data_IF_044129651221
#
_entry.id   IF_044129651221
#
_cell.length_a   1.000
_cell.length_b   1.000
_cell.length_c   1.000
_cell.angle_alpha   90.00
_cell.angle_beta   90.00
_cell.angle_gamma   90.00
#
_symmetry.space_group_name_H-M   'P 1'
#
loop_
_entity.id
_entity.type
_entity.pdbx_description
1 polymer ?
#
# COMPACT_ATOMS: atom_id res chain seq x y z
N UNK A 1 1.45 -22.52 -3.73
CA UNK A 1 3.16 -22.06 -3.51
C UNK A 1 3.51 -21.18 -5.07
N UNK A 2 4.37 -20.30 -5.17
CA UNK A 2 5.01 -20.35 -6.28
C UNK A 2 5.88 -21.35 -6.80
N UNK A 3 6.19 -21.85 -8.22
CA UNK A 3 6.94 -22.55 -8.62
C UNK A 3 8.35 -21.50 -8.80
N UNK A 4 8.22 -20.69 -9.03
CA UNK A 4 9.59 -19.75 -8.96
C UNK A 4 9.96 -19.45 -7.91
N UNK A 5 11.10 -19.97 -7.39
CA UNK A 5 11.80 -19.00 -6.36
C UNK A 5 13.22 -18.39 -6.52
N UNK A 6 13.62 -17.68 -8.09
CA UNK A 6 14.77 -16.89 -8.14
C UNK A 6 14.46 -16.67 -9.58
N UNK A 7 15.33 -15.18 -9.87
CA UNK A 7 15.50 -14.95 -11.27
C UNK A 7 14.67 -13.63 -11.37
N UNK A 8 13.96 -13.78 -12.32
CA UNK A 8 12.87 -12.40 -13.41
C UNK A 8 11.56 -13.08 -13.52
N UNK A 9 10.53 -12.52 -12.42
CA UNK A 9 9.37 -12.75 -12.94
C UNK A 9 8.56 -12.01 -13.54
N UNK A 10 7.22 -12.46 -14.64
CA UNK A 10 6.50 -11.28 -14.66
C UNK A 10 5.08 -11.90 -14.64
N UNK A 11 4.11 -11.44 -14.44
CA UNK A 11 2.91 -11.60 -13.60
C UNK A 11 1.86 -11.11 -14.33
N UNK A 12 1.43 -11.09 -15.60
CA UNK A 12 0.10 -11.00 -16.32
C UNK A 12 -1.02 -11.68 -15.81
N UNK A 13 -1.87 -11.28 -15.16
CA UNK A 13 -2.80 -12.02 -14.48
C UNK A 13 -4.47 -12.16 -15.46
N UNK A 14 -4.60 -10.72 -15.84
CA UNK A 14 -5.90 -10.15 -15.65
C UNK A 14 -5.34 -9.55 -17.24
N UNK A 15 -6.55 -8.72 -18.06
CA UNK A 15 -6.66 -8.21 -19.16
C UNK A 15 -6.31 -7.11 -19.20
N UNK A 16 -6.85 -6.19 -17.51
CA UNK A 16 -6.97 -4.59 -17.63
C UNK A 16 -6.73 -4.88 -16.28
N UNK A 17 -7.17 -4.00 -15.43
CA UNK A 17 -7.28 -4.59 -13.80
C UNK A 17 -7.82 -5.92 -13.11
N UNK A 18 -7.27 -6.42 -12.02
CA UNK A 18 -7.79 -7.02 -11.27
C UNK A 18 -8.77 -6.54 -10.59
N UNK A 19 -10.03 -8.07 -10.42
CA UNK A 19 -11.45 -7.55 -9.96
C UNK A 19 -11.18 -6.80 -8.30
N UNK A 20 -12.07 -6.39 -8.26
CA UNK A 20 -12.42 -5.42 -6.64
C UNK A 20 -11.84 -6.71 -5.59
N UNK A 21 -10.97 -5.99 -4.18
CA UNK A 21 -11.19 -6.86 -3.08
C UNK A 21 -12.13 -7.65 -2.64
N UNK A 22 -13.23 -7.84 -2.91
CA UNK A 22 -14.87 -8.80 -2.48
C UNK A 22 -14.55 -9.75 -3.51
N UNK A 23 -13.56 -10.15 -4.52
CA UNK A 23 -13.47 -11.05 -5.72
C UNK A 23 -12.19 -11.44 -5.70
N UNK A 24 -11.48 -10.33 -5.61
CA UNK A 24 -9.77 -10.76 -5.92
C UNK A 24 -9.20 -11.91 -4.89
N UNK A 25 -9.73 -11.79 -3.78
CA UNK A 25 -9.45 -12.50 -2.46
C UNK A 25 -8.27 -11.90 -1.26
N UNK A 26 -7.16 -12.40 -1.36
CA UNK A 26 -6.12 -12.81 -0.72
C UNK A 26 -4.78 -12.72 -1.61
N UNK A 27 -5.10 -12.25 -3.26
CA UNK A 27 -3.90 -12.11 -4.03
C UNK A 27 -3.33 -10.86 -3.85
N UNK A 28 -3.05 -9.48 -3.00
CA UNK A 28 -2.22 -8.48 -3.12
C UNK A 28 -1.37 -8.91 -1.71
N UNK A 29 -1.59 -9.55 -1.10
CA UNK A 29 -0.56 -9.86 0.08
C UNK A 29 -0.07 -11.57 -0.48
N UNK A 30 -0.60 -12.38 -1.16
CA UNK A 30 0.26 -13.27 -1.65
C UNK A 30 0.89 -12.87 -2.55
N UNK A 31 0.93 -12.13 -3.63
CA UNK A 31 1.51 -11.49 -4.55
C UNK A 31 2.78 -10.93 -3.95
N UNK A 32 2.26 -9.83 -3.20
CA UNK A 32 3.58 -9.39 -2.20
C UNK A 32 4.43 -10.22 -1.81
N UNK A 33 4.11 -11.09 -1.15
CA UNK A 33 5.34 -12.09 -0.07
C UNK A 33 5.81 -12.91 -1.20
N UNK A 34 5.34 -13.20 -2.15
CA UNK A 34 5.91 -14.08 -3.52
C UNK A 34 7.16 -13.05 -4.39
N UNK A 35 7.08 -11.84 -4.49
CA UNK A 35 7.69 -11.33 -4.85
C UNK A 35 9.02 -11.06 -3.90
N UNK A 36 8.46 -10.23 -2.28
CA UNK A 36 9.62 -10.68 -1.78
C UNK A 36 10.48 -12.05 -1.20
N UNK A 37 9.82 -13.22 -1.31
CA UNK A 37 10.26 -14.36 -1.26
C UNK A 37 11.28 -14.60 -2.65
N UNK A 38 11.32 -14.06 -3.78
CA UNK A 38 11.85 -14.14 -4.98
C UNK A 38 13.30 -13.46 -4.85
N UNK A 39 12.87 -11.67 -4.31
CA UNK A 39 13.62 -10.65 -4.18
C UNK A 39 14.80 -11.08 -3.04
N UNK A 40 14.51 -11.51 -1.87
CA UNK A 40 15.19 -11.84 -1.05
C UNK A 40 16.49 -12.84 -1.08
N UNK A 41 16.13 -13.18 -2.12
CA UNK A 41 17.71 -14.08 -2.74
C UNK A 41 19.20 -13.39 -3.31
N UNK A 42 18.53 -11.95 -2.94
CA UNK A 42 19.59 -11.03 -3.31
C UNK A 42 20.30 -10.84 -2.23
N UNK A 43 21.55 -11.10 -1.87
CA UNK A 43 22.42 -10.40 -0.99
C UNK A 43 22.78 -9.20 -0.59
N UNK A 44 22.28 -8.47 -1.82
CA UNK A 44 22.65 -6.39 -1.72
C UNK A 44 21.43 -6.36 -1.08
N UNK A 45 19.99 -7.00 -0.91
CA UNK A 45 19.18 -6.30 -0.65
C UNK A 45 17.91 -6.33 -1.41
N UNK A 46 16.87 -5.21 -1.45
CA UNK A 46 15.97 -4.94 -2.84
C UNK A 46 15.36 -3.78 -2.76
N UNK A 47 14.70 -3.41 -3.51
CA UNK A 47 13.51 -2.41 -3.33
C UNK A 47 12.70 -2.88 -4.34
N UNK A 48 11.06 -2.53 -3.13
CA UNK A 48 9.72 -3.22 -3.78
C UNK A 48 8.73 -2.35 -3.62
N UNK A 49 7.71 -1.99 -5.01
CA UNK A 49 6.79 -1.33 -4.68
C UNK A 49 5.74 -2.15 -4.83
N UNK A 50 4.81 -1.58 -3.91
CA UNK A 50 3.27 -2.72 -3.61
C UNK A 50 2.23 -1.41 -3.47
N UNK A 51 1.30 -1.38 -4.62
CA UNK A 51 0.30 -0.38 -4.40
C UNK A 51 -1.15 -1.00 -4.00
N UNK A 52 -2.25 -0.79 -3.67
CA UNK A 52 -3.26 -0.65 -3.46
C UNK A 52 -4.42 0.00 -3.67
N UNK A 53 -4.13 -0.44 -5.71
CA UNK A 53 -4.75 0.20 -6.77
C UNK A 53 -5.84 1.12 -7.03
N UNK A 54 -6.75 0.24 -6.05
CA UNK A 54 -8.70 0.08 -6.40
C UNK A 54 -9.10 1.02 -4.89
N UNK A 55 -7.92 1.34 -4.03
CA UNK A 55 -8.45 2.35 -3.34
C UNK A 55 -9.05 3.93 -3.99
N UNK A 56 -7.68 4.26 -4.71
CA UNK A 56 -8.77 5.35 -5.36
C UNK A 56 -9.67 5.41 -6.62
N UNK A 57 -10.15 4.15 -7.09
CA UNK A 57 -11.35 3.99 -7.51
C UNK A 57 -12.71 3.60 -6.69
N UNK A 58 -12.20 3.43 -5.21
CA UNK A 58 -13.33 3.18 -4.96
C UNK A 58 -13.95 4.89 -4.31
N UNK A 59 -12.85 5.48 -4.60
CA UNK A 59 -13.12 7.37 -3.93
C UNK A 59 -13.86 7.97 -5.02
N UNK A 60 -13.18 7.62 -6.24
CA UNK A 60 -13.73 8.37 -7.77
C UNK A 60 -15.46 7.86 -7.50
N UNK A 61 -15.44 6.46 -6.91
CA UNK A 61 -17.30 5.98 -7.05
C UNK A 61 -17.76 6.71 -5.60
N UNK A 62 -17.45 7.04 -4.72
CA UNK A 62 -17.87 7.85 -3.89
C UNK A 62 -18.14 6.25 -2.91
N UNK A 63 -17.71 5.53 -3.00
CA UNK A 63 -18.84 3.99 -2.62
C UNK A 63 -17.61 4.00 -1.23
N UNK A 64 -18.31 4.41 -0.42
CA UNK A 64 -17.56 3.46 0.88
C UNK A 64 -17.17 2.52 1.36
N UNK A 65 -18.09 1.65 0.82
CA UNK A 65 -18.42 0.13 1.10
C UNK A 65 -17.13 -0.31 0.49
N UNK A 66 -17.16 -0.09 -0.84
CA UNK A 66 -15.55 -0.63 -1.50
C UNK A 66 -14.49 -0.37 -0.97
N UNK A 67 -14.59 1.52 -0.72
CA UNK A 67 -13.13 1.66 -0.34
C UNK A 67 -12.91 1.17 1.31
N UNK A 68 -13.74 0.68 2.17
CA UNK A 68 -13.05 0.08 3.28
C UNK A 68 -12.75 -1.65 2.89
N UNK A 69 -13.37 -2.33 1.86
CA UNK A 69 -12.73 -3.68 1.37
C UNK A 69 -11.25 -3.61 1.24
N UNK A 70 -11.26 -2.25 0.24
CA UNK A 70 -9.83 -1.91 -0.99
C UNK A 70 -8.58 -1.90 0.54
N UNK A 71 -9.10 -0.91 1.54
CA UNK A 71 -8.03 -0.79 2.41
C UNK A 71 -7.98 -1.86 3.78
N UNK A 72 -9.40 -2.56 3.91
CA UNK A 72 -8.56 -3.86 4.33
C UNK A 72 -7.82 -4.83 3.71
N UNK A 73 -7.98 -5.38 2.52
CA UNK A 73 -6.77 -5.73 1.43
C UNK A 73 -5.59 -5.34 1.47
N UNK A 74 -5.15 -3.66 1.66
CA UNK A 74 -4.23 -3.40 1.61
C UNK A 74 -3.42 -3.21 3.21
N UNK A 75 -4.25 -3.27 3.86
CA UNK A 75 -4.08 -3.29 5.83
C UNK A 75 -3.63 -5.14 6.04
N UNK A 76 -3.89 -5.84 5.09
CA UNK A 76 -3.53 -7.18 5.52
C UNK A 76 -2.34 -6.93 4.32
N UNK A 77 -2.20 -7.04 3.51
CA UNK A 77 -0.70 -6.68 2.93
C UNK A 77 0.63 -5.92 3.51
N UNK A 78 0.08 -4.55 4.41
CA UNK A 78 1.03 -4.10 4.91
C UNK A 78 1.54 -4.99 6.85
N UNK A 79 0.10 -5.47 7.13
CA UNK A 79 0.37 -6.77 8.07
C UNK A 79 1.37 -7.87 7.72
N UNK A 80 1.52 -8.36 6.44
CA UNK A 80 2.60 -9.40 5.97
C UNK A 80 3.92 -9.12 5.81
N UNK A 81 3.79 -7.73 5.27
CA UNK A 81 5.44 -7.16 5.23
C UNK A 81 6.12 -6.57 6.11
N UNK A 82 5.32 -6.20 7.27
CA UNK A 82 5.47 -5.44 8.79
C UNK A 82 6.33 -6.57 9.37
N UNK A 83 5.35 -8.18 9.26
CA UNK A 83 6.01 -9.55 9.62
C UNK A 83 7.13 -10.24 9.21
N UNK A 84 7.11 -9.52 7.99
CA UNK A 84 8.59 -10.04 7.03
C UNK A 84 9.65 -8.84 7.97
N UNK A 85 9.63 -7.52 7.48
CA UNK A 85 10.44 -6.39 7.94
C UNK A 85 10.61 -6.50 9.59
N UNK A 86 10.07 -7.25 10.69
CA UNK A 86 10.26 -7.19 11.69
C UNK A 86 11.26 -8.60 12.28
N UNK A 87 10.97 -9.66 11.40
CA UNK A 87 11.95 -10.60 11.34
C UNK A 87 13.04 -10.98 10.91
N UNK A 88 13.00 -9.84 9.45
CA UNK A 88 14.32 -9.61 8.95
C UNK A 88 15.31 -8.84 9.93
N UNK A 89 14.34 -7.88 10.44
CA UNK A 89 15.17 -6.58 10.91
C UNK A 89 15.87 -5.67 10.36
N UNK A 90 16.25 -5.66 8.70
CA UNK A 90 16.90 -4.79 7.78
C UNK A 90 16.26 -4.53 7.39
N UNK A 91 15.05 -4.47 7.21
CA UNK A 91 13.91 -3.82 6.14
C UNK A 91 12.88 -2.92 6.46
N UNK A 92 13.25 -2.01 5.70
CA UNK A 92 12.68 -0.41 5.95
C UNK A 92 11.20 -0.43 5.40
N UNK A 93 10.68 -0.36 5.73
CA UNK A 93 8.88 -0.15 5.08
C UNK A 93 8.19 1.05 5.37
N UNK A 94 7.90 1.73 4.16
CA UNK A 94 7.22 3.05 3.85
C UNK A 94 5.49 3.04 3.13
N UNK A 95 4.98 3.55 3.89
CA UNK A 95 3.60 3.42 3.78
C UNK A 95 2.78 5.24 3.75
N UNK A 96 2.25 5.34 2.24
CA UNK A 96 1.83 6.76 1.81
C UNK A 96 1.11 6.80 1.08
N UNK A 97 0.29 7.42 0.88
CA UNK A 97 -0.49 7.38 -0.37
C UNK A 97 -0.17 8.23 -1.86
N UNK A 98 -0.42 8.31 -2.98
CA UNK A 98 0.49 9.27 -3.62
C UNK A 98 -0.72 10.56 -4.08
N UNK A 99 -1.96 10.85 -3.16
CA UNK A 99 -2.77 11.27 -3.16
C UNK A 99 -4.45 10.90 -2.49
N UNK A 100 -5.26 12.14 -2.24
CA UNK A 100 -6.49 12.04 -1.30
C UNK A 100 -7.72 11.88 -2.28
N UNK A 101 -8.37 11.27 -2.52
CA UNK A 101 -9.49 10.94 -3.26
C UNK A 101 -11.15 11.02 -3.50
N UNK A 102 -11.93 12.08 -3.44
CA UNK A 102 -12.94 11.94 -3.46
C UNK A 102 -13.33 13.10 -2.58
N UNK A 103 -12.64 13.54 -1.34
CA UNK A 103 -12.72 14.53 -0.58
C UNK A 103 -13.56 13.45 0.53
N UNK A 104 -13.33 12.38 0.94
CA UNK A 104 -14.50 11.35 2.30
C UNK A 104 -14.39 11.83 3.13
N UNK A 105 -15.49 12.56 3.83
CA UNK A 105 -15.22 12.70 5.46
C UNK A 105 -16.21 11.82 6.44
N UNK A 106 -15.96 11.05 7.46
CA UNK A 106 -17.09 10.53 8.04
C UNK A 106 -18.03 12.23 8.97
N UNK A 107 -19.17 12.09 8.71
CA UNK A 107 -19.74 12.56 9.00
C UNK A 107 -21.39 12.09 10.39
N UNK A 108 -20.90 10.45 10.47
CA UNK A 108 -21.85 10.53 11.67
C UNK A 108 -21.39 9.12 11.72
N UNK A 109 -22.40 8.05 12.42
CA UNK A 109 -22.70 6.80 12.63
C UNK A 109 -23.44 6.22 13.91
N UNK A 110 -23.21 4.76 13.86
CA UNK A 110 -24.09 4.29 15.15
C UNK A 110 -22.97 2.82 15.41
N UNK A 111 -22.47 2.73 16.50
CA UNK A 111 -21.66 1.91 16.72
C UNK A 111 -22.40 1.06 17.09
N UNK A 112 -23.63 0.58 17.50
CA UNK A 112 -24.54 -0.77 18.48
C UNK A 112 -25.16 -1.02 16.85
N UNK A 113 -25.99 0.05 16.36
CA UNK A 113 -25.93 -0.75 14.95
C UNK A 113 -24.77 -1.18 13.77
N UNK A 114 -23.73 -0.51 13.96
CA UNK A 114 -22.65 -0.87 12.91
C UNK A 114 -22.83 0.04 11.91
N UNK A 115 -23.42 0.92 11.74
CA UNK A 115 -22.95 2.13 10.82
C UNK A 115 -21.95 3.14 10.75
N UNK A 116 -21.80 3.67 9.51
CA UNK A 116 -20.89 4.27 9.45
C UNK A 116 -21.92 5.35 8.10
N UNK A 117 -22.02 6.53 8.12
CA UNK A 117 -22.58 7.77 7.68
C UNK A 117 -21.09 8.77 7.35
N UNK A 118 -20.97 8.34 5.57
CA UNK A 118 -20.28 9.10 5.07
C UNK A 118 -20.67 10.07 4.09
N UNK A 119 -19.81 11.13 3.81
CA UNK A 119 -20.25 12.62 2.82
C UNK A 119 -18.65 12.08 1.95
N UNK A 120 -19.02 12.96 0.77
CA UNK A 120 -17.79 13.08 -0.50
C UNK A 120 -17.99 14.34 -1.12
N UNK A 121 -16.87 15.36 -1.03
CA UNK A 121 -16.94 16.60 -1.51
C UNK A 121 -16.62 16.69 -3.03
N UNK A 122 -16.22 15.48 -3.11
CA UNK A 122 -15.77 15.44 -4.67
C UNK A 122 -15.71 14.28 -5.52
N UNK A 123 -15.80 14.03 -6.67
CA UNK A 123 -15.30 13.26 -7.69
C UNK A 123 -13.93 12.60 -8.11
N UNK A 124 -13.06 13.38 -7.62
CA UNK A 124 -11.91 13.74 -8.07
C UNK A 124 -11.17 13.71 -6.91
N UNK A 125 -9.29 14.00 -7.24
CA UNK A 125 -8.39 14.32 -5.89
C UNK A 125 -8.23 15.64 -5.44
N UNK A 126 -8.29 15.61 -4.26
CA UNK A 126 -8.13 16.61 -3.61
C UNK A 126 -6.52 16.67 -3.01
N UNK A 127 -6.06 18.04 -2.86
CA UNK A 127 -4.93 18.79 -2.31
C UNK A 127 -4.68 18.08 -0.67
N UNK A 128 -5.21 17.32 -0.19
CA UNK A 128 -4.80 17.07 1.41
C UNK A 128 -3.63 16.57 1.66
N UNK A 129 -2.62 16.94 2.35
CA UNK A 129 -1.60 16.34 2.58
C UNK A 129 -1.66 14.58 3.09
N UNK A 130 -1.19 14.08 2.53
CA UNK A 130 -1.43 12.62 2.89
C UNK A 130 0.12 12.03 4.17
N UNK A 131 -0.77 10.91 4.68
CA UNK A 131 0.02 10.73 5.80
C UNK A 131 1.60 9.45 5.17
N UNK A 132 2.54 10.10 5.90
CA UNK A 132 3.98 9.07 5.52
C UNK A 132 3.77 7.79 6.96
N UNK A 133 4.22 6.85 6.52
CA UNK A 133 4.13 5.81 7.80
C UNK A 133 5.64 4.69 7.44
N UNK A 134 6.14 5.00 8.28
CA UNK A 134 7.45 4.48 8.09
C UNK A 134 8.15 3.34 9.83
N UNK A 135 8.25 2.38 9.03
CA UNK A 135 8.80 1.15 9.93
C UNK A 135 10.60 0.50 9.75
N UNK A 136 11.82 0.09 10.39
CA UNK A 136 12.26 -0.52 10.78
C UNK A 136 13.31 1.05 10.27
N UNK A 137 14.99 0.27 10.14
CA UNK A 137 16.00 1.11 9.99
C UNK A 137 15.99 2.00 9.18
N UNK A 138 16.11 3.38 9.29
CA UNK A 138 16.40 4.29 8.81
C UNK A 138 14.74 5.19 8.60
N UNK A 139 13.64 4.58 9.19
CA UNK A 139 12.50 5.36 9.35
C UNK A 139 12.39 6.51 9.99
N UNK A 140 13.18 7.40 10.64
CA UNK A 140 13.38 8.36 11.14
C UNK A 140 13.46 9.22 10.04
N UNK A 141 14.68 8.82 8.61
CA UNK A 141 14.38 9.75 7.53
C UNK A 141 13.00 10.19 6.84
N UNK A 142 11.68 9.82 7.45
CA UNK A 142 10.71 9.81 7.10
C UNK A 142 9.41 10.54 7.94
N UNK A 143 10.13 11.19 9.10
CA UNK A 143 9.39 12.09 10.25
C UNK A 143 9.54 13.65 9.61
N UNK A 144 8.05 13.73 9.68
CA UNK A 144 7.86 15.25 9.77
C UNK A 144 7.19 15.86 8.44
N UNK A 145 6.53 16.98 7.63
CA UNK A 145 6.36 17.59 6.57
C UNK A 145 7.71 17.13 5.62
N UNK A 146 6.94 16.42 4.49
CA UNK A 146 8.29 16.70 3.40
C UNK A 146 7.16 16.60 1.97
N UNK A 147 7.93 16.63 0.93
CA UNK A 147 6.95 16.54 -0.35
C UNK A 147 7.23 15.50 -0.73
N UNK A 148 6.65 14.65 -1.62
CA UNK A 148 6.86 13.78 -2.16
C UNK A 148 8.25 13.31 -3.71
N UNK A 149 8.08 14.52 -3.80
CA UNK A 149 10.00 14.46 -4.35
C UNK A 149 11.27 14.13 -3.50
N UNK A 150 10.99 14.13 -2.10
CA UNK A 150 12.12 13.62 -1.62
C UNK A 150 12.50 12.52 -1.02
N UNK A 151 11.55 11.66 -1.37
CA UNK A 151 11.41 10.01 -1.46
C UNK A 151 12.39 9.53 -2.24
N UNK A 152 12.49 9.91 -3.33
CA UNK A 152 13.36 9.24 -4.19
C UNK A 152 15.02 9.89 -3.63
N UNK A 153 15.05 10.84 -3.13
CA UNK A 153 16.90 11.42 -2.66
C UNK A 153 17.03 9.79 -1.20
N UNK A 154 15.66 10.24 -0.40
CA UNK A 154 16.35 9.71 0.52
C UNK A 154 16.09 8.15 0.41
N UNK A 155 15.23 7.37 -0.70
CA UNK A 155 15.19 6.00 -0.95
C UNK A 155 16.69 5.80 -1.09
N UNK A 156 16.79 6.50 -2.27
CA UNK A 156 18.40 6.43 -3.08
C UNK A 156 19.60 6.08 -2.28
N UNK A 157 19.34 7.31 -0.96
CA UNK A 157 20.78 7.34 0.01
C UNK A 157 20.69 6.29 1.14
N UNK A 158 19.08 5.75 1.17
CA UNK A 158 19.67 4.64 1.99
C UNK A 158 19.64 3.44 1.62
N UNK A 159 19.79 2.77 0.59
CA UNK A 159 20.03 1.87 -0.60
C UNK A 159 21.16 1.93 -0.95
N UNK A 160 21.91 3.03 -0.65
CA UNK A 160 23.37 3.56 -1.17
C UNK A 160 23.15 3.57 -2.68
N UNK A 161 22.80 3.71 -3.32
CA UNK A 161 22.27 4.01 -5.14
C UNK A 161 22.96 5.43 -5.67
N UNK A 162 23.37 5.30 -7.09
CA UNK A 162 23.70 6.58 -7.18
C UNK A 162 22.28 7.06 -7.96
#
# INVERSE_FOLDING_TARGET
>A
MLKVKSGKLAGLIHEDQLPEAKERGNYLPEATMAAVDILDNNKKGFFLMVEGSQIDWAGHKNDAAMMAREMIDFDKTIGAVLDYAEKDGNTLVVVTADHETGGLALIGGDIAGKKVKTNYALKNHSGIPVPVFAYGPGAEEFMGFMQNIDFKNKISKLLKIK
#
